data_IF_934133209071
#
_entry.id   IF_934133209071
#
_cell.length_a   1.000
_cell.length_b   1.000
_cell.length_c   1.000
_cell.angle_alpha   90.00
_cell.angle_beta   90.00
_cell.angle_gamma   90.00
#
_symmetry.space_group_name_H-M   'P 1'
#
loop_
_entity.id
_entity.type
_entity.pdbx_description
1 polymer ?
#
# COMPACT_ATOMS: atom_id res chain seq x y z
N UNK A 1 44.97 9.01 21.23
CA UNK A 1 43.52 8.71 21.65
C UNK A 1 42.66 8.25 20.94
N UNK A 2 42.45 6.56 20.86
CA UNK A 2 41.38 6.77 19.45
C UNK A 2 40.50 5.71 20.53
N UNK A 3 39.59 6.19 20.47
CA UNK A 3 37.93 5.45 21.11
C UNK A 3 36.91 5.57 19.74
N UNK A 4 37.42 4.54 19.36
CA UNK A 4 36.67 4.47 17.65
C UNK A 4 35.61 3.12 17.98
N UNK A 5 34.90 3.31 19.40
CA UNK A 5 33.73 2.45 19.57
C UNK A 5 32.31 3.16 19.17
N UNK A 6 32.01 2.36 18.29
CA UNK A 6 30.85 2.82 17.83
C UNK A 6 30.30 3.99 17.17
N UNK A 7 31.04 4.97 16.53
CA UNK A 7 30.32 6.40 16.54
C UNK A 7 29.17 6.45 15.19
N UNK A 8 28.16 6.54 15.17
CA UNK A 8 27.03 6.33 13.85
C UNK A 8 27.07 7.69 13.30
N UNK A 9 28.00 8.08 12.09
CA UNK A 9 28.55 9.47 11.71
C UNK A 9 27.30 9.38 10.72
N UNK A 10 26.19 8.90 10.35
CA UNK A 10 25.12 9.38 9.81
C UNK A 10 24.27 10.36 10.58
N UNK A 11 24.16 9.67 11.87
CA UNK A 11 23.74 10.62 13.23
C UNK A 11 24.65 12.10 13.57
N UNK A 12 25.50 12.02 13.81
CA UNK A 12 26.51 12.94 13.72
C UNK A 12 26.22 14.34 12.49
N UNK A 13 26.34 13.61 11.40
CA UNK A 13 26.94 14.62 10.39
C UNK A 13 25.22 15.08 9.88
N UNK A 14 23.83 14.39 10.51
CA UNK A 14 22.39 14.70 10.66
C UNK A 14 22.24 15.84 11.28
N UNK A 15 23.02 15.52 12.58
CA UNK A 15 22.53 16.63 13.78
C UNK A 15 23.14 18.20 13.73
N UNK A 16 24.09 18.00 12.94
CA UNK A 16 24.74 19.59 12.51
C UNK A 16 23.92 20.62 12.02
N UNK A 17 22.83 20.11 11.18
CA UNK A 17 21.94 20.30 9.83
C UNK A 17 20.76 21.22 10.98
N UNK A 18 20.70 20.89 12.55
CA UNK A 18 19.81 21.36 13.00
C UNK A 18 20.67 22.48 14.48
N UNK A 19 21.81 22.48 14.47
CA UNK A 19 22.87 22.67 15.52
C UNK A 19 23.46 24.22 15.45
N UNK A 20 22.00 25.11 16.89
CA UNK A 20 22.57 26.60 16.59
C UNK A 20 23.70 26.29 17.44
N UNK A 21 24.71 27.02 16.68
CA UNK A 21 26.23 26.95 16.80
C UNK A 21 27.27 27.23 15.44
N UNK A 22 28.70 27.00 16.31
CA UNK A 22 29.64 27.12 15.30
C UNK A 22 30.02 25.13 15.02
N UNK A 23 30.54 24.91 13.81
CA UNK A 23 31.13 23.63 13.97
C UNK A 23 32.09 23.25 15.19
N UNK A 24 32.93 24.15 15.30
CA UNK A 24 33.94 23.85 16.50
C UNK A 24 33.45 23.67 17.57
N UNK A 25 31.91 24.47 18.36
CA UNK A 25 31.17 23.76 19.58
C UNK A 25 30.51 22.61 19.38
N UNK A 26 30.12 22.17 18.10
CA UNK A 26 29.37 20.47 18.04
C UNK A 26 30.64 19.62 18.16
N UNK A 27 31.48 20.21 17.16
CA UNK A 27 32.52 19.06 17.21
C UNK A 27 33.13 18.60 18.73
N UNK A 28 33.12 19.67 19.57
CA UNK A 28 34.16 19.73 20.93
C UNK A 28 32.58 18.69 21.73
N UNK A 29 31.33 19.02 21.62
CA UNK A 29 30.72 18.60 22.19
C UNK A 29 30.32 16.85 21.85
N UNK A 30 30.69 16.52 20.59
CA UNK A 30 30.24 15.05 19.99
C UNK A 30 31.84 15.00 20.34
N UNK A 31 32.92 15.38 21.06
CA UNK A 31 34.09 14.60 20.36
C UNK A 31 34.60 14.21 19.70
N UNK A 32 34.80 14.55 18.27
CA UNK A 32 35.42 14.69 17.49
C UNK A 32 36.27 16.06 16.04
N UNK A 33 37.09 15.70 15.75
CA UNK A 33 37.25 16.51 15.12
C UNK A 33 37.08 16.90 14.15
N UNK A 34 37.26 18.14 13.65
CA UNK A 34 36.82 19.05 12.10
C UNK A 34 37.08 18.26 11.26
N UNK A 35 38.18 17.36 10.96
CA UNK A 35 38.87 16.67 10.08
C UNK A 35 38.14 15.27 9.64
N UNK A 36 37.53 14.59 10.75
CA UNK A 36 36.95 13.67 11.05
C UNK A 36 35.27 14.10 10.37
N UNK A 37 34.78 15.33 10.74
CA UNK A 37 33.44 15.29 10.28
C UNK A 37 33.64 15.93 8.66
N UNK A 38 34.47 16.14 8.71
CA UNK A 38 34.49 16.54 6.55
C UNK A 38 34.40 15.76 5.94
N UNK A 39 35.53 14.70 6.85
CA UNK A 39 36.22 12.98 5.87
C UNK A 39 34.12 12.42 5.61
N UNK A 40 33.70 11.99 6.48
CA UNK A 40 32.31 11.42 7.06
C UNK A 40 31.56 12.38 5.93
N UNK A 41 30.80 13.51 6.21
CA UNK A 41 30.22 14.27 5.16
C UNK A 41 30.55 13.88 4.11
N UNK A 42 31.74 14.10 3.46
CA UNK A 42 31.65 13.68 2.07
C UNK A 42 32.00 12.54 1.90
N UNK A 43 32.49 11.66 2.58
CA UNK A 43 31.79 10.18 2.26
C UNK A 43 30.32 9.82 2.44
N UNK A 44 29.79 10.11 2.83
CA UNK A 44 28.34 9.84 2.85
C UNK A 44 27.42 10.69 1.80
N UNK A 45 27.56 11.99 1.65
CA UNK A 45 27.43 12.58 0.05
C UNK A 45 28.19 11.63 -1.02
N UNK A 46 29.03 11.32 -1.14
CA UNK A 46 29.17 10.18 -2.05
C UNK A 46 28.27 9.25 -1.93
N UNK A 47 27.93 8.38 -0.99
CA UNK A 47 27.29 7.24 -0.99
C UNK A 47 25.83 7.48 -1.46
N UNK A 48 25.65 9.04 -1.26
CA UNK A 48 24.12 9.29 -1.56
C UNK A 48 24.16 9.22 -3.24
N UNK A 49 25.19 10.17 -3.58
CA UNK A 49 25.43 10.44 -4.75
C UNK A 49 25.05 8.94 -5.80
N UNK A 50 25.54 8.04 -5.33
CA UNK A 50 25.51 6.47 -6.19
C UNK A 50 24.07 6.04 -5.84
N UNK A 51 23.22 6.37 -5.31
CA UNK A 51 21.64 5.72 -5.48
C UNK A 51 20.91 7.06 -6.52
N UNK A 52 21.26 6.39 -7.65
CA UNK A 52 20.46 7.24 -9.35
C UNK A 52 19.24 5.86 -9.31
N UNK A 53 18.38 6.72 -9.06
CA UNK A 53 17.28 6.16 -9.08
C UNK A 53 16.58 5.91 -10.92
N UNK A 54 16.73 4.77 -11.02
CA UNK A 54 16.28 4.58 -12.97
C UNK A 54 15.11 4.68 -12.91
N UNK A 55 14.09 5.54 -13.66
CA UNK A 55 12.82 5.65 -13.88
C UNK A 55 12.69 4.11 -14.74
N UNK A 56 12.22 3.43 -14.87
CA UNK A 56 11.27 2.57 -15.40
C UNK A 56 10.39 2.72 -16.29
N UNK A 57 10.47 3.07 -17.12
CA UNK A 57 9.23 3.14 -18.22
C UNK A 57 8.42 1.88 -18.25
N UNK A 58 7.15 1.82 -17.94
CA UNK A 58 6.44 0.49 -17.67
C UNK A 58 5.83 0.66 -19.00
N UNK A 59 5.96 0.08 -20.41
CA UNK A 59 5.29 0.05 -21.91
C UNK A 59 3.88 -0.55 -20.89
N UNK A 60 2.75 -0.09 -21.38
CA UNK A 60 1.48 -0.44 -21.23
C UNK A 60 1.04 -1.45 -21.61
N UNK A 61 1.75 -2.06 -22.13
CA UNK A 61 0.74 -3.67 -22.53
C UNK A 61 -0.72 -3.53 -22.13
N UNK A 62 -1.59 -3.14 -22.93
CA UNK A 62 -3.17 -3.51 -22.48
C UNK A 62 -3.46 -4.83 -22.65
N UNK A 63 -2.76 -5.56 -21.32
CA UNK A 63 -3.59 -6.78 -21.65
C UNK A 63 -4.77 -6.60 -21.62
N UNK A 64 -5.88 -7.49 -22.63
CA UNK A 64 -7.23 -7.54 -22.16
C UNK A 64 -7.77 -8.76 -21.81
N UNK A 65 -7.45 -8.31 -20.57
CA UNK A 65 -8.38 -8.96 -19.00
C UNK A 65 -10.27 -8.76 -19.40
N UNK A 66 -10.61 -9.16 -20.55
CA UNK A 66 -11.31 -9.57 -20.79
C UNK A 66 -11.64 -10.57 -19.64
N UNK A 67 -12.41 -10.41 -18.60
CA UNK A 67 -13.05 -11.39 -17.64
C UNK A 67 -13.85 -11.94 -18.45
N UNK A 68 -13.64 -13.36 -18.25
CA UNK A 68 -14.52 -13.81 -19.28
C UNK A 68 -14.82 -14.67 -17.84
N UNK A 69 -16.22 -13.65 -17.60
CA UNK A 69 -17.11 -14.07 -16.42
C UNK A 69 -17.56 -15.74 -17.21
N UNK A 70 -17.37 -16.58 -16.68
CA UNK A 70 -17.80 -17.93 -17.23
C UNK A 70 -19.19 -17.93 -15.93
N UNK A 71 -20.53 -18.07 -16.87
CA UNK A 71 -21.53 -17.45 -16.19
C UNK A 71 -21.54 -19.20 -15.75
N UNK A 72 -21.24 -19.14 -14.34
CA UNK A 72 -21.27 -20.47 -13.40
C UNK A 72 -22.74 -20.98 -13.54
N UNK A 73 -23.24 -21.85 -13.74
CA UNK A 73 -24.51 -22.82 -13.98
C UNK A 73 -24.84 -22.68 -12.91
N UNK A 74 -25.58 -21.52 -11.77
CA UNK A 74 -25.92 -21.68 -10.92
C UNK A 74 -27.11 -22.26 -11.21
N UNK A 75 -27.93 -23.25 -9.69
CA UNK A 75 -29.13 -23.96 -9.66
C UNK A 75 -29.65 -22.57 -9.24
N UNK A 76 -31.13 -22.51 -9.99
CA UNK A 76 -31.71 -21.46 -10.24
C UNK A 76 -33.14 -22.72 -9.22
N UNK A 77 -33.51 -21.73 -8.94
CA UNK A 77 -34.86 -22.11 -7.74
C UNK A 77 -36.17 -21.96 -8.72
N UNK A 78 -36.92 -23.20 -9.01
CA UNK A 78 -37.93 -22.74 -9.81
C UNK A 78 -39.37 -22.94 -9.44
N UNK A 79 -40.08 -22.06 -9.69
CA UNK A 79 -41.57 -21.93 -8.77
C UNK A 79 -42.56 -22.15 -9.85
N UNK A 80 -43.18 -23.00 -9.60
CA UNK A 80 -44.14 -23.34 -10.93
C UNK A 80 -45.43 -23.52 -9.91
N UNK A 81 -46.61 -21.88 -11.29
CA UNK A 81 -47.93 -21.79 -10.55
C UNK A 81 -49.08 -22.29 -11.43
N UNK A 82 -49.08 -23.29 -11.97
CA UNK A 82 -50.60 -23.91 -13.19
C UNK A 82 -49.23 -24.06 -14.45
N UNK A 83 -49.68 -23.17 -15.42
CA UNK A 83 -48.69 -23.45 -16.36
C UNK A 83 -47.70 -22.33 -16.71
N UNK A 84 -47.71 -21.39 -15.40
CA UNK A 84 -46.49 -20.20 -15.53
C UNK A 84 -45.47 -21.44 -14.73
N UNK A 85 -43.85 -20.66 -15.28
CA UNK A 85 -42.91 -21.15 -14.70
C UNK A 85 -41.95 -20.15 -14.52
N UNK A 86 -41.66 -19.69 -13.03
CA UNK A 86 -40.72 -18.59 -12.76
C UNK A 86 -39.54 -19.12 -12.29
N UNK A 87 -38.10 -18.69 -12.58
CA UNK A 87 -37.29 -18.56 -12.25
C UNK A 87 -36.08 -17.53 -11.63
N UNK A 88 -35.95 -18.01 -10.16
CA UNK A 88 -35.21 -17.02 -9.02
C UNK A 88 -33.68 -17.81 -9.38
N UNK A 89 -32.65 -17.11 -9.36
CA UNK A 89 -31.30 -16.99 -8.85
C UNK A 89 -31.66 -17.80 -7.58
N UNK A 90 -30.40 -18.61 -7.26
CA UNK A 90 -30.41 -18.92 -5.80
C UNK A 90 -29.74 -18.00 -4.67
N UNK A 91 -29.07 -17.27 -5.60
CA UNK A 91 -28.23 -16.26 -4.67
C UNK A 91 -28.77 -14.98 -4.49
N UNK A 92 -30.32 -14.89 -4.98
CA UNK A 92 -30.75 -13.52 -4.84
C UNK A 92 -31.84 -14.04 -3.55
N UNK A 93 -31.74 -14.54 -2.26
CA UNK A 93 -32.37 -14.78 -1.07
C UNK A 93 -33.29 -13.74 -1.01
N UNK A 94 -33.07 -12.51 -1.14
CA UNK A 94 -33.56 -11.44 -0.62
C UNK A 94 -34.85 -11.04 -1.11
N UNK A 95 -34.73 -11.45 -3.06
CA UNK A 95 -35.77 -11.62 -3.93
C UNK A 95 -36.76 -12.33 -3.59
N UNK A 96 -36.57 -13.42 -3.11
CA UNK A 96 -36.74 -15.03 -2.60
C UNK A 96 -38.17 -14.00 -1.70
N UNK A 97 -36.91 -13.87 -0.71
CA UNK A 97 -37.96 -13.34 0.76
C UNK A 97 -39.26 -11.89 0.32
N UNK A 98 -38.78 -11.23 -0.60
CA UNK A 98 -39.63 -9.81 -0.79
C UNK A 98 -41.33 -10.42 -1.49
N UNK A 99 -40.54 -11.66 -2.81
CA UNK A 99 -41.96 -12.07 -3.12
C UNK A 99 -42.74 -13.07 -2.44
N UNK A 100 -42.26 -13.43 -1.56
CA UNK A 100 -42.92 -14.67 -0.64
C UNK A 100 -43.82 -13.63 0.64
N UNK A 101 -43.04 -12.38 0.90
CA UNK A 101 -44.41 -11.32 1.49
C UNK A 101 -45.16 -10.61 0.97
N UNK A 102 -44.77 -10.64 -0.42
CA UNK A 102 -46.00 -9.82 -1.36
C UNK A 102 -47.14 -10.75 -1.71
N UNK A 103 -46.82 -12.38 -1.48
CA UNK A 103 -47.70 -12.72 -1.70
C UNK A 103 -48.74 -13.34 -0.88
N UNK A 104 -48.70 -13.16 0.75
CA UNK A 104 -48.95 -13.62 1.59
C UNK A 104 -49.46 -12.35 2.28
N UNK A 105 -49.50 -10.84 1.50
CA UNK A 105 -50.12 -9.95 2.12
C UNK A 105 -51.45 -9.59 0.84
N UNK A 106 -51.46 -10.33 -0.17
CA UNK A 106 -52.42 -10.13 -1.47
C UNK A 106 -53.34 -11.13 -1.57
N UNK A 107 -52.94 -12.40 -0.23
CA UNK A 107 -53.92 -13.78 -0.25
C UNK A 107 -54.66 -12.97 0.66
N UNK A 108 -54.43 -11.98 1.70
CA UNK A 108 -55.55 -11.79 2.68
C UNK A 108 -56.77 -10.95 2.00
N UNK A 109 -56.77 -10.96 0.95
CA UNK A 109 -57.70 -9.84 -0.28
C UNK A 109 -59.10 -10.18 -0.06
#
# INVERSE_FOLDING_TARGET
>A
MNNNENINWREIVAGFSSYEGTLGNFCNSNHITKSQFYYYKKKLNNENNNLQFHAISMKEKRVRTEITVVQADRPNIIIEIGVAKVHVPANEIAILSNLLKDLITNVQS
#
